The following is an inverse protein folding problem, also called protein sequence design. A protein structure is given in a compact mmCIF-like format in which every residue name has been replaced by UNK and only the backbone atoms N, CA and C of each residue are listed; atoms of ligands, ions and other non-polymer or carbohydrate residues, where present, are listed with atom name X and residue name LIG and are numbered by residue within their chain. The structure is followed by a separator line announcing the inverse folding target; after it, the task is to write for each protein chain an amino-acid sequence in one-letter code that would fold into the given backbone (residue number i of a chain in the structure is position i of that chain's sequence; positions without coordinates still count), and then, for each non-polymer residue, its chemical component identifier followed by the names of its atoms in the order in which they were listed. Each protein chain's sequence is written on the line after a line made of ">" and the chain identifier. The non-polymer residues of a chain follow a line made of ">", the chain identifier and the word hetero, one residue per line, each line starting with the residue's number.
data_IF_812659862685
#
_entry.id   IF_812659862685
#
_cell.length_a   1.000
_cell.length_b   1.000
_cell.length_c   1.000
_cell.angle_alpha   90.00
_cell.angle_beta   90.00
_cell.angle_gamma   90.00
#
_symmetry.space_group_name_H-M   'P 1'
#
loop_
_entity.id
_entity.type
_entity.pdbx_description
1 polymer ?
#
# COMPACT_ATOMS: atom_id res chain seq x y z
N UNK A 1 14.89 23.15 0.67
CA UNK A 1 14.05 21.70 -0.51
C UNK A 1 12.78 21.38 -0.23
N UNK A 2 11.84 21.89 -0.85
CA UNK A 2 10.37 21.85 0.03
C UNK A 2 9.26 21.41 -0.56
N UNK A 3 9.56 20.16 -0.97
CA UNK A 3 8.93 19.14 -1.78
C UNK A 3 7.60 18.94 -0.97
N UNK A 4 6.99 19.60 -1.53
CA UNK A 4 5.63 20.05 -1.04
C UNK A 4 5.25 18.55 -1.63
N UNK A 5 5.04 17.56 0.04
CA UNK A 5 4.68 16.09 -0.36
C UNK A 5 3.06 16.30 -1.02
N UNK A 6 2.61 15.85 -2.10
CA UNK A 6 1.31 15.85 -2.41
C UNK A 6 1.04 14.75 -1.79
N UNK A 7 -0.03 15.24 -0.75
CA UNK A 7 -0.64 14.65 -0.02
C UNK A 7 -1.66 13.59 -0.76
N UNK A 8 -0.70 12.37 -1.01
CA UNK A 8 -1.40 11.14 -1.23
C UNK A 8 -2.30 10.27 -0.45
N UNK A 9 -3.45 10.44 -0.34
CA UNK A 9 -4.25 9.49 -0.16
C UNK A 9 -3.86 8.37 0.47
N UNK A 10 -2.70 7.92 1.62
CA UNK A 10 -2.50 6.98 2.12
C UNK A 10 -3.76 5.89 2.80
N UNK A 11 -4.83 6.32 2.94
CA UNK A 11 -6.08 5.36 3.44
C UNK A 11 -5.83 4.19 2.75
N UNK A 12 -5.77 3.27 3.42
CA UNK A 12 -6.16 1.72 2.85
C UNK A 12 -7.79 1.54 2.55
N UNK A 13 -7.87 1.35 1.05
CA UNK A 13 -9.06 0.96 0.47
C UNK A 13 -9.44 -0.67 0.71
N UNK A 14 -8.16 -1.63 0.32
CA UNK A 14 -8.63 -3.24 0.34
C UNK A 14 -7.67 -3.46 0.67
N UNK A 15 -7.54 -4.81 1.65
CA UNK A 15 -6.74 -5.88 1.84
C UNK A 15 -6.90 -7.13 1.32
N UNK A 16 -6.10 -7.28 0.10
CA UNK A 16 -6.16 -9.23 -0.01
C UNK A 16 -4.33 -9.55 0.30
N UNK A 17 -5.37 -10.78 0.37
CA UNK A 17 -4.11 -12.21 1.25
C UNK A 17 -4.26 -12.97 0.26
N UNK A 18 -2.97 -13.36 0.07
CA UNK A 18 -2.47 -14.22 -0.89
C UNK A 18 -1.50 -15.45 -0.11
N UNK A 19 -1.31 -16.60 -0.87
CA UNK A 19 -1.06 -17.84 0.23
C UNK A 19 0.57 -17.44 0.31
N UNK A 20 1.20 -16.42 0.46
CA UNK A 20 2.70 -16.34 0.47
C UNK A 20 2.82 -14.41 0.36
N UNK A 21 1.83 -13.90 0.66
CA UNK A 21 1.90 -12.45 0.21
C UNK A 21 0.48 -11.61 1.19
N UNK A 22 0.28 -10.47 1.19
CA UNK A 22 -0.51 -9.59 1.33
C UNK A 22 -0.76 -8.33 0.22
N UNK A 23 -1.42 -7.33 -0.17
CA UNK A 23 -1.72 -6.64 -1.02
C UNK A 23 -2.62 -5.65 -0.62
N UNK A 24 -1.96 -4.61 -0.47
CA UNK A 24 -2.90 -3.80 -0.10
C UNK A 24 -3.21 -2.51 -1.13
N UNK A 25 -4.25 -2.51 -1.33
CA UNK A 25 -4.95 -0.89 -2.58
C UNK A 25 -4.81 0.31 -1.48
N UNK A 26 -4.66 1.05 -1.73
CA UNK A 26 -4.67 2.62 -1.34
C UNK A 26 -5.65 3.29 -2.22
N UNK A 27 -6.58 4.45 -1.39
CA UNK A 27 -7.41 5.25 -1.60
C UNK A 27 -6.97 6.37 -3.27
N UNK A 28 -5.65 6.41 -3.29
CA UNK A 28 -5.05 7.20 -4.27
C UNK A 28 -4.60 6.10 -5.71
N UNK A 29 -4.86 4.91 -5.42
CA UNK A 29 -5.62 3.63 -6.39
C UNK A 29 -3.95 3.09 -6.53
N UNK A 30 -2.79 3.16 -5.90
CA UNK A 30 -1.69 2.50 -6.07
C UNK A 30 -1.64 0.69 -5.46
N UNK A 31 -1.20 0.25 -5.24
CA UNK A 31 -1.28 -1.06 -4.98
C UNK A 31 0.40 -1.23 -4.18
N UNK A 32 0.34 -1.96 -3.01
CA UNK A 32 1.23 -2.01 -2.37
C UNK A 32 1.49 -3.76 -1.68
N UNK A 33 2.38 -4.67 -2.47
CA UNK A 33 2.16 -6.02 -2.20
C UNK A 33 3.65 -6.33 -1.48
N UNK A 34 3.16 -6.96 -0.26
CA UNK A 34 5.12 -7.55 0.25
C UNK A 34 4.42 -9.08 1.06
N UNK A 35 5.44 -9.60 0.57
CA UNK A 35 5.75 -11.24 1.39
C UNK A 35 5.39 -11.24 2.78
N UNK A 36 4.74 -12.18 3.26
CA UNK A 36 4.66 -12.69 5.02
C UNK A 36 6.27 -12.86 5.44
N UNK A 37 6.92 -13.39 4.54
CA UNK A 37 8.22 -13.62 5.17
C UNK A 37 9.08 -12.33 5.51
N UNK A 38 8.65 -11.61 5.23
CA UNK A 38 8.76 -10.11 6.04
C UNK A 38 8.55 -9.67 7.61
N UNK A 39 7.89 -10.41 7.90
CA UNK A 39 7.16 -10.10 9.49
C UNK A 39 7.33 -11.34 10.47
#
# INVERSE_FOLDING_TARGET
>A
MNTLAIQTDIRVKNVLIHEDAFSVELMDGRTLTTPFNWF
#
